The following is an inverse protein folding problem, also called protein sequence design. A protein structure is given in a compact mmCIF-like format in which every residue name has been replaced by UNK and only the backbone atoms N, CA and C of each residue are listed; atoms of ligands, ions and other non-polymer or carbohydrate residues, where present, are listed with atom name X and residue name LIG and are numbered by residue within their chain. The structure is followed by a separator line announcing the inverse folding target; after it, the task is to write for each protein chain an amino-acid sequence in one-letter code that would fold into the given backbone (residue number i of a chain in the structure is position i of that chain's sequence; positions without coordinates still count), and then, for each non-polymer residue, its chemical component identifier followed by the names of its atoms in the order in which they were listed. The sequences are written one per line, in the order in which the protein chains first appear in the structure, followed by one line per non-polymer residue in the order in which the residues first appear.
data_IF_584372771707
#
_entry.id   IF_584372771707
#
_cell.length_a   1.000
_cell.length_b   1.000
_cell.length_c   1.000
_cell.angle_alpha   90.00
_cell.angle_beta   90.00
_cell.angle_gamma   90.00
#
_symmetry.space_group_name_H-M   'P 1'
#
loop_
_entity.id
_entity.type
_entity.pdbx_description
1 polymer ?
#
# COMPACT_ATOMS: atom_id res chain seq x y z
N UNK A 1 0.53 -9.94 0.51
CA UNK A 1 0.04 -9.44 1.85
C UNK A 1 -1.80 -9.30 0.78
N UNK A 2 -2.74 -9.21 1.73
CA UNK A 2 -3.90 -8.86 1.32
C UNK A 2 -4.21 -7.90 2.09
N UNK A 3 -5.01 -6.67 1.68
CA UNK A 3 -6.10 -6.20 2.67
C UNK A 3 -7.28 -6.14 2.43
N UNK A 4 -8.20 -6.34 3.03
CA UNK A 4 -9.64 -6.81 3.10
C UNK A 4 -10.47 -6.27 3.89
N UNK A 5 -11.58 -5.06 3.77
CA UNK A 5 -12.44 -4.73 4.19
C UNK A 5 -12.26 -2.98 4.03
N UNK A 6 -12.95 -1.91 4.86
CA UNK A 6 -12.92 -0.75 4.45
C UNK A 6 -11.90 -0.05 5.31
N UNK A 7 -10.89 0.41 4.71
CA UNK A 7 -9.41 0.87 5.50
C UNK A 7 -9.81 2.50 6.54
N UNK A 8 -9.90 2.34 7.29
CA UNK A 8 -9.53 3.87 7.87
C UNK A 8 -8.33 4.92 8.20
N UNK A 9 -7.95 5.45 8.40
CA UNK A 9 -6.77 6.17 8.83
C UNK A 9 -6.33 5.39 10.03
N UNK A 10 -7.13 5.58 11.04
CA UNK A 10 -6.74 5.18 12.46
C UNK A 10 -6.33 3.16 12.06
N UNK A 11 -7.20 2.43 11.87
CA UNK A 11 -7.09 1.07 11.37
C UNK A 11 -5.71 1.16 10.36
N UNK A 12 -5.43 1.94 9.44
CA UNK A 12 -4.18 1.66 8.65
C UNK A 12 -2.77 2.32 9.37
N UNK A 13 -3.26 3.15 10.28
CA UNK A 13 -1.85 3.52 10.94
C UNK A 13 -1.92 1.80 12.18
N UNK A 14 -2.88 1.49 12.93
CA UNK A 14 -2.82 0.74 13.70
C UNK A 14 -1.78 -0.70 13.12
N UNK A 15 -2.09 -0.64 11.95
CA UNK A 15 -1.18 -1.92 10.78
C UNK A 15 0.09 -1.51 10.60
N UNK A 16 0.56 -0.42 10.86
CA UNK A 16 1.67 0.15 10.60
C UNK A 16 2.29 -0.05 12.05
N UNK A 17 2.08 -0.06 12.74
CA UNK A 17 2.39 -0.29 13.93
C UNK A 17 2.47 -1.87 14.33
N UNK A 18 1.52 -2.38 14.25
CA UNK A 18 1.73 -4.12 14.23
C UNK A 18 3.01 -4.47 13.19
N UNK A 19 2.86 -4.01 12.15
CA UNK A 19 3.96 -4.46 10.91
C UNK A 19 5.25 -4.79 11.31
N UNK A 20 5.38 -3.02 11.57
CA UNK A 20 6.86 -2.94 11.75
C UNK A 20 7.34 -3.81 13.09
N UNK A 21 6.48 -3.59 14.16
CA UNK A 21 6.99 -4.36 15.16
C UNK A 21 7.05 -6.25 15.27
N UNK A 22 6.02 -6.63 14.33
CA UNK A 22 5.90 -8.27 13.93
C UNK A 22 7.11 -8.52 13.50
N UNK A 23 7.74 -8.25 12.44
CA UNK A 23 8.90 -8.83 11.17
C UNK A 23 9.64 -8.03 10.78
N UNK A 24 11.15 -8.36 11.20
CA UNK A 24 12.16 -7.23 10.37
C UNK A 24 12.43 -7.98 8.86
N UNK A 25 12.10 -9.07 8.60
CA UNK A 25 12.48 -10.24 7.44
C UNK A 25 11.27 -10.22 6.73
N UNK A 26 10.27 -9.42 6.51
CA UNK A 26 9.17 -9.51 5.72
C UNK A 26 9.42 -9.58 4.25
N UNK A 27 8.83 -10.22 3.51
CA UNK A 27 8.98 -10.16 2.14
C UNK A 27 8.39 -9.44 1.37
N UNK A 28 8.60 -8.08 1.65
CA UNK A 28 7.82 -6.98 0.95
C UNK A 28 7.88 -6.55 -0.41
N UNK A 29 7.63 -7.69 -1.01
CA UNK A 29 7.93 -7.92 -2.99
C UNK A 29 6.32 -7.85 -3.43
N UNK A 30 5.28 -8.35 -2.53
CA UNK A 30 3.89 -8.28 -3.19
C UNK A 30 2.87 -8.27 -2.39
N UNK A 31 1.69 -7.32 -2.35
CA UNK A 31 0.78 -6.32 -1.69
C UNK A 31 -0.29 -6.49 -2.81
N UNK A 32 -1.17 -6.98 -2.42
CA UNK A 32 -2.74 -6.95 -2.86
C UNK A 32 -3.56 -6.97 -2.45
N UNK A 33 -4.13 -5.55 -3.06
CA UNK A 33 -5.40 -4.74 -2.86
C UNK A 33 -6.65 -5.59 -2.87
N UNK A 34 -6.72 -6.78 -3.11
CA UNK A 34 -7.94 -7.57 -3.43
C UNK A 34 -8.74 -7.30 -2.05
N UNK A 35 -10.31 -6.61 -2.47
CA UNK A 35 -10.83 -6.74 -1.08
C UNK A 35 -10.86 -5.70 -0.60
N UNK A 36 -9.80 -4.69 -0.78
CA UNK A 36 -9.63 -3.33 -0.13
C UNK A 36 -11.22 -2.47 -0.61
N UNK A 37 -11.94 -2.33 0.03
CA UNK A 37 -13.49 -2.02 -0.15
C UNK A 37 -13.73 -0.10 0.67
N UNK A 38 -12.24 0.58 -0.33
CA UNK A 38 -12.73 1.65 0.04
C UNK A 38 -11.34 2.33 0.03
N UNK A 39 -10.64 3.33 -0.24
CA UNK A 39 -9.28 3.59 -0.68
C UNK A 39 -9.21 5.34 -0.52
N UNK A 40 -8.49 6.30 -0.21
CA UNK A 40 -8.21 7.72 -0.16
C UNK A 40 -6.78 8.17 0.28
N UNK A 41 -6.21 9.80 0.12
CA UNK A 41 -5.34 10.15 -0.03
C UNK A 41 -3.92 9.69 1.62
N UNK A 42 -5.15 8.90 2.43
CA UNK A 42 -3.85 8.53 3.41
C UNK A 42 -3.79 7.05 3.35
N UNK A 43 -4.22 5.97 2.15
CA UNK A 43 -4.01 4.55 2.01
C UNK A 43 -3.06 4.83 0.82
N UNK A 44 -2.94 5.84 -0.32
CA UNK A 44 -1.64 6.45 -0.76
C UNK A 44 -0.59 6.97 -0.46
N UNK A 45 -0.58 7.51 0.33
CA UNK A 45 0.67 7.96 1.54
C UNK A 45 1.05 7.00 2.27
N UNK A 46 -0.19 5.70 2.81
CA UNK A 46 0.67 5.04 3.35
C UNK A 46 1.58 3.76 2.33
N UNK A 47 0.91 3.64 0.87
CA UNK A 47 1.47 2.61 -0.29
C UNK A 47 2.84 3.38 -0.61
N UNK A 48 3.23 4.48 -0.17
CA UNK A 48 4.41 5.41 -0.73
C UNK A 48 5.10 4.90 0.39
N UNK A 49 4.81 4.90 1.77
CA UNK A 49 5.91 4.69 2.45
C UNK A 49 6.69 3.14 2.39
N UNK A 50 5.76 2.29 2.18
CA UNK A 50 6.36 1.02 2.16
C UNK A 50 7.03 0.81 0.73
N UNK A 51 6.67 1.82 -0.50
CA UNK A 51 7.32 1.43 -1.20
C UNK A 51 8.25 1.86 -1.05
N UNK A 52 8.80 3.44 -0.50
CA UNK A 52 10.12 3.80 -0.13
C UNK A 52 10.50 2.58 0.14
N UNK A 53 10.48 2.05 1.81
CA UNK A 53 11.29 1.55 2.72
C UNK A 53 11.73 -0.22 1.84
N UNK A 54 10.50 -0.36 1.15
CA UNK A 54 11.01 -1.55 0.31
C UNK A 54 12.19 -1.34 -0.28
N UNK A 55 11.77 -0.28 -1.68
CA UNK A 55 13.10 -0.09 -1.88
C UNK A 55 14.28 0.40 -1.31
N UNK A 56 14.36 1.06 0.12
CA UNK A 56 15.60 1.04 0.98
C UNK A 56 16.18 0.02 1.03
N UNK A 57 15.78 -1.07 1.31
CA UNK A 57 15.69 -2.72 1.45
C UNK A 57 16.44 -3.40 0.32
N UNK A 58 16.10 -2.35 -0.47
CA UNK A 58 16.47 -3.48 -2.12
C UNK A 58 15.71 -4.36 -2.52
N UNK A 59 14.48 -4.29 -1.93
CA UNK A 59 13.19 -5.14 -2.33
C UNK A 59 11.98 -4.25 -2.84
N UNK A 60 11.96 -4.27 -4.21
CA UNK A 60 11.10 -3.50 -4.71
C UNK A 60 9.91 -3.95 -4.44
N UNK A 61 8.56 -3.31 -3.51
CA UNK A 61 7.26 -3.77 -3.49
C UNK A 61 6.33 -3.61 -4.87
N UNK A 62 5.63 -4.39 -4.99
CA UNK A 62 4.72 -4.54 -6.15
C UNK A 62 3.33 -4.49 -5.50
N UNK A 63 2.30 -3.69 -6.22
CA UNK A 63 0.99 -3.46 -5.78
C UNK A 63 0.15 -3.84 -6.63
N UNK A 64 -0.37 -5.06 -6.52
CA UNK A 64 -1.89 -5.32 -7.51
C UNK A 64 -3.12 -5.47 -6.65
N UNK A 65 -3.86 -5.71 -7.71
CA UNK A 65 -5.39 -5.47 -7.37
C UNK A 65 -5.92 -4.13 -6.61
N UNK A 66 -5.59 -3.22 -7.28
CA UNK A 66 -5.90 -2.11 -6.59
C UNK A 66 -7.06 -1.99 -7.59
N UNK A 67 -8.04 -0.88 -6.59
CA UNK A 67 -9.18 -0.59 -7.24
C UNK A 67 -9.52 0.59 -8.75
N UNK A 68 -9.98 0.34 -9.74
CA UNK A 68 -10.33 1.66 -10.33
C UNK A 68 -10.57 3.13 -9.55
N UNK A 69 -11.28 3.29 -8.00
CA UNK A 69 -10.93 4.37 -7.66
C UNK A 69 -9.65 4.97 -7.13
N UNK A 70 -8.57 4.05 -6.94
CA UNK A 70 -7.42 4.46 -6.44
C UNK A 70 -6.69 4.60 -7.37
N UNK A 71 -6.81 3.82 -8.09
CA UNK A 71 -5.68 4.26 -9.50
C UNK A 71 -6.10 5.57 -10.29
N UNK A 72 -7.38 5.76 -10.42
CA UNK A 72 -7.79 6.96 -10.44
C UNK A 72 -7.18 8.14 -9.17
N UNK A 73 -7.05 8.07 -8.28
CA UNK A 73 -6.53 9.08 -6.94
C UNK A 73 -5.07 9.17 -7.29
N UNK A 74 -4.37 8.20 -7.13
CA UNK A 74 -3.00 7.96 -7.70
C UNK A 74 -2.52 8.65 -8.45
N UNK A 75 -3.62 8.88 -9.94
CA UNK A 75 -2.72 9.44 -11.27
C UNK A 75 -3.53 10.84 -10.53
N UNK A 76 -4.11 11.28 -9.95
CA UNK A 76 -4.64 12.72 -9.91
C UNK A 76 -3.60 13.22 -8.70
N UNK A 77 -2.63 12.08 -7.81
CA UNK A 77 -2.06 13.09 -7.14
C UNK A 77 -0.66 12.41 -8.02
N UNK A 78 -0.38 12.11 -8.89
CA UNK A 78 0.87 11.94 -9.73
C UNK A 78 2.12 11.14 -9.06
N UNK A 79 1.18 9.75 -8.39
CA UNK A 79 1.70 8.69 -7.42
C UNK A 79 1.94 7.54 -8.28
N UNK A 80 1.05 7.49 -9.70
CA UNK A 80 0.90 6.35 -10.20
C UNK A 80 2.68 5.76 -10.30
N UNK A 81 3.70 6.36 -10.93
CA UNK A 81 4.77 6.29 -11.59
C UNK A 81 5.75 5.82 -10.34
N UNK A 82 5.18 6.18 -8.83
CA UNK A 82 6.27 5.95 -7.68
C UNK A 82 5.81 4.63 -7.51
N UNK A 83 4.41 4.31 -6.92
CA UNK A 83 3.46 3.41 -6.45
C UNK A 83 3.49 2.53 -7.41
N UNK A 84 3.47 2.44 -8.88
CA UNK A 84 3.36 1.18 -9.69
C UNK A 84 2.12 0.34 -9.57
N UNK A 85 1.14 0.84 -8.92
CA UNK A 85 -0.14 -0.04 -8.76
C UNK A 85 -1.16 -0.27 -9.72
N UNK A 86 -1.05 -1.64 -10.08
CA UNK A 86 -1.74 -2.83 -11.48
C UNK A 86 -3.42 -2.87 -10.56
N UNK A 87 -3.92 -2.84 -11.71
CA UNK A 87 -5.39 -2.98 -11.01
C UNK A 87 -5.22 -4.75 -11.01
#
# INVERSE_FOLDING_TARGET
LFLQGDWRVAELARALLEMKSACPSWDWQDLSLAGLEGGGSSTLALLLEWTQEARRQGQPLRIHAASAALLDLARLYHLDTLLQLCP
#
